data_IF_409231469494
#
_entry.id   IF_409231469494
#
_cell.length_a   1.000
_cell.length_b   1.000
_cell.length_c   1.000
_cell.angle_alpha   90.00
_cell.angle_beta   90.00
_cell.angle_gamma   90.00
#
_symmetry.space_group_name_H-M   'P 1'
#
loop_
_entity.id
_entity.type
_entity.pdbx_description
1 polymer ?
#
# COMPACT_ATOMS: atom_id res chain seq x y z
N UNK A 1 9.33 23.66 27.84
CA UNK A 1 8.18 24.38 26.75
C UNK A 1 8.37 23.62 25.62
N UNK A 2 7.77 22.43 24.95
CA UNK A 2 7.45 21.98 23.55
C UNK A 2 5.80 21.94 23.20
N UNK A 3 4.79 22.77 23.13
CA UNK A 3 3.79 22.77 22.74
C UNK A 3 3.41 22.31 21.56
N UNK A 4 3.68 20.84 21.16
CA UNK A 4 3.30 20.25 19.48
C UNK A 4 1.78 20.44 19.24
N UNK A 5 1.68 21.27 18.61
CA UNK A 5 0.23 21.84 18.24
C UNK A 5 -0.59 20.33 17.58
N UNK A 6 -0.97 19.62 18.25
CA UNK A 6 -1.51 18.29 17.59
C UNK A 6 -2.77 19.12 16.83
N UNK A 7 -3.22 19.43 15.38
CA UNK A 7 -4.14 19.48 14.57
C UNK A 7 -4.21 17.86 14.52
N UNK A 8 -5.99 18.13 14.07
CA UNK A 8 -6.32 16.63 13.67
C UNK A 8 -5.52 15.43 12.88
N UNK A 9 -5.04 14.30 14.04
CA UNK A 9 -4.32 13.14 13.52
C UNK A 9 -5.67 12.78 12.48
N UNK A 10 -5.49 12.10 11.22
CA UNK A 10 -5.84 11.47 10.15
C UNK A 10 -4.46 10.21 10.62
N UNK A 11 -4.89 8.98 10.79
CA UNK A 11 -4.35 7.77 10.53
C UNK A 11 -4.82 7.42 9.55
N UNK A 12 -3.81 6.63 8.56
CA UNK A 12 -4.07 6.41 7.35
C UNK A 12 -2.66 5.25 7.27
N UNK A 13 -2.84 4.05 5.86
CA UNK A 13 -2.90 2.89 5.11
C UNK A 13 -3.10 2.73 4.30
N UNK A 14 -3.29 3.83 3.66
CA UNK A 14 -3.67 4.29 1.90
C UNK A 14 -3.10 3.24 1.07
N UNK A 15 -1.58 3.10 1.20
CA UNK A 15 -0.97 2.24 0.28
C UNK A 15 -0.99 0.89 0.47
N UNK A 16 -1.49 0.33 1.60
CA UNK A 16 -2.47 -1.02 1.89
C UNK A 16 -3.36 -1.54 1.31
N UNK A 17 -4.57 -0.55 1.06
CA UNK A 17 -5.96 -0.48 0.84
C UNK A 17 -5.81 -0.23 -0.84
N UNK A 18 -5.40 0.31 -1.09
CA UNK A 18 -4.92 0.56 -2.75
C UNK A 18 -3.92 -0.15 -3.28
N UNK A 19 -3.53 -1.11 -2.08
CA UNK A 19 -2.66 -2.41 -2.92
C UNK A 19 -3.20 -3.72 -2.77
N UNK A 20 -4.06 -4.10 -1.90
CA UNK A 20 -5.09 -4.84 -1.85
C UNK A 20 -6.50 -4.66 -2.93
N UNK A 21 -6.72 -3.64 -3.43
CA UNK A 21 -7.43 -3.24 -4.02
C UNK A 21 -6.83 -3.52 -5.77
N UNK A 22 -5.93 -3.84 -5.36
CA UNK A 22 -4.93 -3.79 -6.99
C UNK A 22 -4.89 -5.18 -7.24
N UNK A 23 -4.75 -5.99 -6.10
CA UNK A 23 -5.20 -7.33 -6.28
C UNK A 23 -6.17 -7.68 -7.00
N UNK A 24 -7.25 -7.59 -6.75
CA UNK A 24 -8.78 -7.93 -7.17
C UNK A 24 -9.24 -7.28 -8.12
N UNK A 25 -8.29 -6.16 -8.75
CA UNK A 25 -9.50 -5.86 -10.25
C UNK A 25 -9.02 -6.69 -11.10
N UNK A 26 -9.76 -6.92 -11.58
CA UNK A 26 -9.86 -7.64 -13.09
C UNK A 26 -8.97 -7.07 -14.17
N UNK A 27 -8.02 -7.73 -14.58
CA UNK A 27 -7.19 -7.70 -15.80
C UNK A 27 -8.34 -7.65 -16.89
N UNK A 28 -8.78 -6.58 -17.24
CA UNK A 28 -9.09 -6.58 -18.88
C UNK A 28 -7.86 -6.70 -20.42
N UNK A 29 -6.59 -7.94 -19.57
CA UNK A 29 -5.65 -8.06 -20.52
C UNK A 29 -6.41 -8.87 -21.68
N UNK A 30 -7.45 -9.59 -21.37
CA UNK A 30 -8.59 -10.63 -22.15
C UNK A 30 -8.54 -10.17 -23.27
N UNK A 31 -8.50 -10.72 -24.95
CA UNK A 31 -8.45 -10.38 -26.44
C UNK A 31 -10.39 -10.20 -25.84
N UNK A 32 -10.21 -9.37 -27.25
CA UNK A 32 -11.63 -8.81 -27.51
C UNK A 32 -13.01 -9.85 -27.73
N UNK A 33 -12.90 -11.30 -27.29
CA UNK A 33 -13.91 -12.56 -27.70
C UNK A 33 -13.35 -13.14 -26.45
N UNK A 34 -12.47 -13.75 -25.49
CA UNK A 34 -12.04 -14.47 -24.26
C UNK A 34 -13.14 -13.88 -23.08
N UNK A 35 -13.94 -14.56 -22.57
CA UNK A 35 -14.47 -14.84 -21.45
C UNK A 35 -14.05 -14.36 -20.33
N UNK A 36 -14.39 -14.01 -19.25
CA UNK A 36 -13.64 -13.36 -17.99
C UNK A 36 -13.02 -14.17 -17.28
N UNK A 37 -12.22 -15.35 -17.78
CA UNK A 37 -11.91 -16.58 -17.47
C UNK A 37 -11.00 -15.84 -16.06
N UNK A 38 -10.18 -15.33 -15.73
CA UNK A 38 -8.91 -14.72 -15.43
C UNK A 38 -9.23 -14.08 -13.64
N UNK A 39 -10.47 -14.11 -13.14
CA UNK A 39 -10.98 -13.71 -11.86
C UNK A 39 -10.19 -14.94 -11.10
N UNK A 40 -10.60 -15.87 -10.96
CA UNK A 40 -9.77 -16.84 -10.22
C UNK A 40 -8.46 -16.76 -9.37
N UNK A 41 -7.40 -16.54 -10.07
CA UNK A 41 -5.99 -16.39 -9.87
C UNK A 41 -6.16 -15.24 -8.87
N UNK A 42 -6.78 -13.84 -9.37
CA UNK A 42 -6.91 -12.48 -8.45
C UNK A 42 -7.12 -13.15 -7.15
N UNK A 43 -8.42 -13.97 -6.83
CA UNK A 43 -8.65 -14.04 -5.99
C UNK A 43 -7.85 -15.18 -5.08
N UNK A 44 -7.48 -16.15 -5.55
CA UNK A 44 -6.22 -17.24 -5.12
C UNK A 44 -4.94 -15.87 -4.47
N UNK A 45 -4.57 -15.03 -5.18
CA UNK A 45 -3.53 -13.87 -4.85
C UNK A 45 -3.94 -13.43 -3.09
N UNK A 46 -5.47 -12.23 -3.52
CA UNK A 46 -5.69 -12.21 -2.58
C UNK A 46 -5.81 -12.60 -1.16
N UNK A 47 -6.73 -14.29 -0.83
CA UNK A 47 -6.39 -15.22 -0.59
C UNK A 47 -5.20 -15.99 0.25
N UNK A 48 -4.26 -15.89 -0.96
CA UNK A 48 -2.70 -16.12 -0.26
C UNK A 48 -2.48 -14.89 0.68
N UNK A 49 -2.04 -13.75 -0.10
CA UNK A 49 -1.86 -12.50 0.93
C UNK A 49 -2.36 -12.24 1.88
N UNK A 50 -3.68 -12.77 2.53
CA UNK A 50 -4.16 -12.57 3.71
C UNK A 50 -4.02 -13.87 4.54
N UNK A 51 -3.30 -14.77 3.95
CA UNK A 51 -2.81 -15.93 5.25
C UNK A 51 -1.93 -15.54 5.34
N UNK A 52 -0.91 -15.32 4.28
CA UNK A 52 0.45 -14.61 4.76
C UNK A 52 0.40 -13.78 6.03
N UNK A 53 -0.49 -12.15 5.36
CA UNK A 53 -0.84 -11.15 5.82
C UNK A 53 -1.24 -11.86 7.94
N UNK A 54 -1.90 -12.54 8.10
CA UNK A 54 -3.00 -12.81 9.24
C UNK A 54 -1.86 -13.92 9.84
N UNK A 55 -1.11 -14.65 9.37
CA UNK A 55 -0.24 -15.61 10.05
C UNK A 55 1.29 -14.86 10.57
N UNK A 56 1.79 -13.91 10.01
CA UNK A 56 2.73 -12.73 9.90
C UNK A 56 2.04 -11.80 11.16
N UNK A 57 1.33 -10.96 10.82
CA UNK A 57 0.46 -10.59 11.69
C UNK A 57 0.37 -10.63 12.96
N UNK A 58 0.09 -11.78 13.32
CA UNK A 58 -0.20 -13.22 14.50
C UNK A 58 0.75 -13.35 15.15
N UNK A 59 2.32 -13.29 14.53
CA UNK A 59 3.10 -13.79 15.06
C UNK A 59 4.24 -12.45 15.99
N UNK A 60 3.79 -11.53 14.83
CA UNK A 60 5.10 -10.27 15.42
C UNK A 60 4.15 -9.54 17.05
N UNK A 61 3.17 -9.53 16.61
CA UNK A 61 1.58 -8.75 17.50
C UNK A 61 2.27 -9.57 19.19
N UNK A 62 2.53 -10.80 18.95
CA UNK A 62 2.46 -11.58 20.01
C UNK A 62 4.35 -11.59 20.69
N UNK A 63 5.57 -11.29 19.77
CA UNK A 63 6.96 -11.54 20.14
C UNK A 63 7.56 -10.52 19.90
N UNK A 64 7.00 -8.91 19.68
CA UNK A 64 8.35 -8.10 18.99
C UNK A 64 7.82 -6.83 19.49
N UNK A 65 7.81 -6.83 21.08
CA UNK A 65 7.91 -5.71 22.11
C UNK A 65 9.10 -4.81 22.14
N UNK A 66 10.28 -4.81 21.39
CA UNK A 66 11.04 -3.91 21.67
C UNK A 66 11.29 -2.41 20.82
N UNK A 67 11.61 -1.81 21.37
CA UNK A 67 12.18 -0.38 20.42
C UNK A 67 12.98 -0.80 18.83
N UNK A 68 13.39 -1.81 18.86
CA UNK A 68 13.55 -2.28 17.28
C UNK A 68 12.78 -2.81 16.20
N UNK A 69 11.82 -2.51 17.14
CA UNK A 69 10.10 -2.97 16.49
C UNK A 69 9.74 -2.03 15.29
N UNK A 70 9.95 -0.42 15.53
CA UNK A 70 9.90 0.89 14.65
C UNK A 70 10.98 0.62 13.18
N UNK A 71 12.02 0.48 13.91
CA UNK A 71 12.82 0.43 12.61
C UNK A 71 12.97 -0.80 11.67
N UNK A 72 12.57 -1.89 12.08
CA UNK A 72 12.32 -3.29 11.44
C UNK A 72 11.13 -2.96 10.80
N UNK A 73 9.74 -2.54 11.31
CA UNK A 73 8.57 -1.94 10.40
C UNK A 73 8.84 -0.84 9.17
N UNK A 74 9.43 0.55 9.81
CA UNK A 74 10.17 1.18 8.82
C UNK A 74 11.00 0.45 7.74
N UNK A 75 11.58 -0.43 7.50
CA UNK A 75 12.38 -0.84 6.66
C UNK A 75 11.45 -1.90 5.75
N UNK A 76 11.05 -2.81 6.52
CA UNK A 76 9.69 -3.89 5.42
C UNK A 76 8.65 -2.74 4.84
N UNK A 77 7.98 -1.91 5.43
CA UNK A 77 7.05 -0.49 4.75
C UNK A 77 7.93 0.14 3.65
N UNK A 78 9.11 0.50 3.83
CA UNK A 78 10.13 1.22 2.85
C UNK A 78 10.56 0.24 1.30
N UNK A 79 10.63 -1.35 1.69
CA UNK A 79 10.36 -2.38 0.74
C UNK A 79 8.98 -2.65 -0.16
N UNK A 80 8.00 -2.61 0.76
CA UNK A 80 6.45 -2.84 0.33
C UNK A 80 6.11 -1.16 -1.17
N UNK A 81 6.40 0.05 -0.17
CA UNK A 81 6.12 0.94 -1.16
C UNK A 81 6.70 0.86 -2.04
N UNK A 82 8.55 1.10 -2.64
CA UNK A 82 9.25 0.83 -3.59
C UNK A 82 8.46 -0.22 -4.49
N UNK A 83 8.60 -1.68 -3.54
CA UNK A 83 8.15 -2.56 -4.87
C UNK A 83 6.59 -2.02 -5.83
N UNK A 84 5.73 -1.80 -4.70
CA UNK A 84 4.17 -1.37 -5.54
C UNK A 84 4.48 -0.14 -6.32
N UNK A 85 5.78 1.13 -5.64
CA UNK A 85 5.95 1.88 -6.93
C UNK A 85 6.37 1.35 -8.30
N UNK A 86 7.28 0.43 -8.19
CA UNK A 86 7.69 -0.03 -9.40
C UNK A 86 7.02 -1.26 -10.31
N UNK A 87 5.66 -1.50 -9.52
CA UNK A 87 4.82 -2.50 -9.56
C UNK A 87 4.24 -1.74 -10.84
N UNK A 88 3.72 -0.18 -10.17
CA UNK A 88 2.87 0.49 -11.18
C UNK A 88 3.76 0.75 -12.48
N UNK A 89 5.16 1.18 -12.38
CA UNK A 89 5.42 1.44 -13.29
C UNK A 89 5.66 0.68 -14.42
N UNK A 90 6.48 -0.77 -14.13
CA UNK A 90 6.22 -1.51 -14.95
C UNK A 90 5.02 -1.82 -15.67
N UNK A 91 4.21 -2.08 -14.99
CA UNK A 91 2.50 -2.53 -15.31
C UNK A 91 2.24 -1.24 -16.51
N UNK A 92 2.29 0.10 -16.08
CA UNK A 92 2.06 1.53 -17.36
C UNK A 92 3.22 0.95 -18.59
N UNK A 93 4.18 0.97 -18.47
CA UNK A 93 5.64 0.82 -19.20
C UNK A 93 5.10 -0.64 -19.88
N UNK A 94 4.48 -1.74 -19.46
CA UNK A 94 4.09 -2.50 -20.20
C UNK A 94 2.76 -2.58 -21.36
N UNK A 95 1.68 -1.57 -20.31
CA UNK A 95 0.71 -1.26 -21.40
C UNK A 95 0.69 -0.21 -22.39
N UNK A 96 1.92 0.38 -22.35
CA UNK A 96 1.92 1.34 -23.42
C UNK A 96 3.18 0.44 -24.76
N UNK A 97 4.12 -0.27 -24.12
CA UNK A 97 5.03 -0.42 -24.80
C UNK A 97 4.50 -1.89 -25.82
N UNK A 98 4.11 -2.96 -25.32
CA UNK A 98 3.37 -4.06 -25.46
C UNK A 98 1.90 -4.26 -25.85
N UNK A 99 1.74 -4.81 -26.80
CA UNK A 99 0.72 -5.37 -27.53
C UNK A 99 -0.34 -6.55 -26.42
N UNK A 100 -2.00 -6.20 -26.03
CA UNK A 100 -2.60 -6.32 -24.78
C UNK A 100 -2.47 -8.16 -25.13
N UNK A 101 -2.35 -8.52 -26.46
CA UNK A 101 -2.73 -9.77 -26.66
C UNK A 101 -1.47 -10.84 -26.73
N UNK A 102 -0.14 -10.20 -26.25
CA UNK A 102 0.86 -11.10 -26.15
C UNK A 102 1.44 -11.92 -24.84
N UNK A 103 1.54 -12.77 -24.70
CA UNK A 103 1.74 -14.08 -23.50
C UNK A 103 2.99 -13.38 -22.73
N UNK A 104 3.98 -12.32 -23.22
CA UNK A 104 4.91 -11.87 -22.77
C UNK A 104 3.99 -10.41 -21.61
N UNK A 105 3.10 -10.14 -22.60
CA UNK A 105 2.48 -9.30 -21.15
C UNK A 105 2.05 -9.65 -19.94
N UNK A 106 1.46 -10.94 -20.44
CA UNK A 106 0.84 -11.51 -19.28
C UNK A 106 1.71 -11.85 -18.62
N UNK A 107 2.66 -12.76 -18.75
CA UNK A 107 3.97 -13.19 -17.56
C UNK A 107 3.98 -12.39 -17.18
N UNK A 108 4.64 -11.00 -17.59
CA UNK A 108 5.23 -9.84 -16.69
C UNK A 108 4.29 -9.57 -15.77
N UNK A 109 3.14 -9.07 -15.65
CA UNK A 109 2.07 -8.38 -15.25
C UNK A 109 1.43 -9.91 -14.38
N UNK A 110 1.48 -10.38 -14.26
CA UNK A 110 0.76 -11.51 -13.53
C UNK A 110 1.81 -11.99 -12.20
N UNK A 111 3.06 -12.37 -13.33
CA UNK A 111 4.22 -12.19 -11.80
C UNK A 111 4.75 -11.50 -11.44
N UNK A 112 4.48 -10.07 -11.88
CA UNK A 112 4.23 -8.38 -10.53
C UNK A 112 3.41 -8.65 -9.96
N UNK A 113 2.64 -8.68 -9.93
CA UNK A 113 0.95 -9.00 -8.89
C UNK A 113 1.48 -9.91 -8.05
N UNK A 114 1.92 -11.42 -8.79
CA UNK A 114 2.03 -12.31 -7.46
C UNK A 114 3.18 -12.31 -6.67
N UNK A 115 4.19 -11.73 -7.00
CA UNK A 115 5.13 -10.74 -6.34
C UNK A 115 4.85 -9.65 -5.41
N UNK A 116 3.69 -8.48 -5.83
CA UNK A 116 3.64 -7.73 -5.34
C UNK A 116 2.29 -8.39 -3.81
N UNK A 117 1.41 -9.36 -4.08
CA UNK A 117 0.48 -10.28 -3.42
C UNK A 117 1.44 -10.59 -2.24
N UNK A 118 2.56 -11.11 -2.19
CA UNK A 118 3.45 -11.64 -1.68
C UNK A 118 4.10 -10.71 -0.53
N UNK A 119 4.60 -9.63 -1.14
CA UNK A 119 5.25 -8.60 -0.59
C UNK A 119 4.31 -7.79 0.54
N UNK A 120 3.51 -7.40 -0.12
CA UNK A 120 2.44 -6.60 0.69
C UNK A 120 1.89 -7.46 1.67
N UNK A 121 1.29 -8.75 1.51
CA UNK A 121 0.64 -10.15 2.14
C UNK A 121 2.32 -10.18 3.87
N UNK A 122 3.36 -10.56 3.05
CA UNK A 122 4.05 -10.64 4.04
C UNK A 122 4.73 -9.26 5.05
N UNK A 123 5.11 -7.97 4.10
CA UNK A 123 5.25 -6.88 5.02
C UNK A 123 4.14 -5.95 5.85
N UNK A 124 3.26 -6.17 4.89
CA UNK A 124 1.85 -5.28 5.37
C UNK A 124 1.44 -5.83 6.60
N UNK A 125 1.11 -7.50 6.77
CA UNK A 125 0.88 -7.48 8.26
C UNK A 125 1.42 -7.35 9.63
N UNK A 126 2.84 -6.95 9.54
CA UNK A 126 3.41 -6.29 10.67
C UNK A 126 2.97 -4.91 10.80
N UNK A 127 2.88 -3.86 9.87
CA UNK A 127 2.82 -2.90 10.35
C UNK A 127 1.49 -2.48 10.18
N UNK A 128 0.11 -3.48 9.18
CA UNK A 128 -0.82 -2.16 9.84
C UNK A 128 -1.47 -2.48 11.00
N UNK A 129 -1.07 -3.48 11.74
CA UNK A 129 -1.62 -3.90 13.02
C UNK A 129 -0.83 -3.37 13.67
N UNK A 130 0.41 -3.10 13.59
CA UNK A 130 1.81 -2.31 14.83
C UNK A 130 1.66 -0.96 14.61
N UNK A 131 1.33 -0.47 13.57
CA UNK A 131 2.00 1.05 13.09
C UNK A 131 0.86 1.96 12.15
N UNK A 132 1.00 2.96 12.70
CA UNK A 132 0.43 4.38 11.57
C UNK A 132 1.05 5.27 11.51
N UNK A 133 0.94 5.55 10.13
CA UNK A 133 1.33 6.99 9.39
C UNK A 133 0.31 8.35 10.05
N UNK A 134 1.57 9.24 10.32
CA UNK A 134 0.65 10.51 11.08
C UNK A 134 0.52 11.41 9.39
N UNK A 135 -0.36 11.31 8.92
CA UNK A 135 -0.47 12.21 8.03
C UNK A 135 -0.70 13.83 8.08
N UNK A 136 0.38 14.88 7.62
CA UNK A 136 0.04 16.13 7.47
C UNK A 136 -0.57 17.04 6.03
N UNK A 137 -0.33 17.99 6.71
CA UNK A 137 -0.93 19.01 5.36
C UNK A 137 -0.06 18.69 4.20
N UNK A 138 1.17 17.78 3.63
CA UNK A 138 1.41 17.59 2.34
C UNK A 138 0.68 16.12 1.64
N UNK A 139 -0.27 15.93 2.80
CA UNK A 139 -1.65 15.11 1.73
C UNK A 139 -2.25 15.39 0.97
N UNK A 140 -2.43 17.10 1.36
CA UNK A 140 -3.46 17.92 0.43
C UNK A 140 -2.80 17.83 -0.87
N UNK A 141 -1.64 18.60 -0.93
CA UNK A 141 -0.86 18.62 -2.73
C UNK A 141 -0.74 16.85 -2.98
N UNK A 142 -0.54 15.81 -2.41
CA UNK A 142 -0.52 14.93 -2.85
C UNK A 142 -1.82 14.58 -3.76
N UNK A 143 -3.25 15.06 -3.06
CA UNK A 143 -4.49 14.47 -3.88
C UNK A 143 -4.32 15.49 -5.34
N UNK A 144 -3.90 16.60 -5.18
CA UNK A 144 -3.78 17.23 -6.61
C UNK A 144 -3.02 16.69 -7.62
N UNK A 145 -1.11 15.70 -6.95
CA UNK A 145 -0.78 15.31 -7.63
C UNK A 145 -1.17 14.23 -8.44
N UNK A 146 -2.17 13.57 -7.47
CA UNK A 146 -2.88 12.56 -7.86
C UNK A 146 -3.66 12.50 -9.53
N UNK A 147 -4.80 13.48 -8.99
CA UNK A 147 -5.32 14.07 -10.16
C UNK A 147 -4.31 14.48 -11.29
N UNK A 148 -3.58 15.23 -11.49
CA UNK A 148 -2.54 14.86 -12.62
C UNK A 148 -1.35 13.84 -12.58
N UNK A 149 -1.32 13.14 -11.87
CA UNK A 149 -0.85 11.86 -12.58
C UNK A 149 -1.98 10.68 -13.40
N UNK A 150 -3.14 10.56 -12.83
CA UNK A 150 -4.15 10.18 -13.27
C UNK A 150 -4.03 10.58 -14.57
N UNK A 151 -4.51 11.86 -14.70
CA UNK A 151 -4.91 12.38 -16.12
C UNK A 151 -3.77 11.97 -17.24
N UNK A 152 -2.46 12.18 -16.35
CA UNK A 152 -1.00 11.63 -17.34
C UNK A 152 -1.23 10.35 -18.06
N UNK A 153 -1.49 9.55 -17.08
CA UNK A 153 -1.50 8.09 -17.28
C UNK A 153 -3.12 7.42 -18.19
N UNK A 154 -3.98 8.47 -18.12
CA UNK A 154 -5.03 7.89 -19.04
C UNK A 154 -5.01 8.96 -20.25
N UNK A 155 -4.09 9.68 -20.50
CA UNK A 155 -3.45 10.10 -21.80
C UNK A 155 -3.31 9.00 -22.88
N UNK A 156 -2.29 8.44 -22.38
CA UNK A 156 -1.30 7.82 -22.78
C UNK A 156 -1.84 6.02 -22.68
N UNK A 157 -3.14 5.42 -22.27
CA UNK A 157 -3.67 4.31 -21.87
C UNK A 157 -4.55 4.47 -22.82
N UNK A 158 -5.08 3.04 -22.96
CA UNK A 158 -6.12 2.51 -24.28
C UNK A 158 -7.46 2.50 -22.83
N UNK A 159 -8.27 2.99 -23.18
CA UNK A 159 -9.66 3.35 -22.34
C UNK A 159 -10.51 1.95 -21.76
N UNK A 160 -9.96 0.34 -22.16
CA UNK A 160 -9.93 -0.86 -20.95
C UNK A 160 -8.98 -0.42 -19.96
N UNK A 161 -8.21 0.50 -19.66
CA UNK A 161 -7.20 0.52 -18.41
C UNK A 161 -7.13 1.27 -18.16
N UNK A 162 -8.37 1.81 -18.02
CA UNK A 162 -8.89 3.27 -17.28
C UNK A 162 -8.53 3.22 -15.78
N UNK A 163 -9.60 1.81 -14.99
CA UNK A 163 -9.50 1.58 -14.58
C UNK A 163 -8.25 1.04 -13.72
N UNK A 164 -7.67 0.38 -14.43
CA UNK A 164 -6.52 -0.11 -13.63
C UNK A 164 -5.10 0.74 -13.58
N UNK A 165 -5.03 1.73 -14.66
CA UNK A 165 -4.42 3.16 -14.45
C UNK A 165 -4.87 3.87 -13.52
N UNK A 166 -6.05 3.98 -13.38
CA UNK A 166 -6.46 4.83 -11.89
C UNK A 166 -5.73 4.01 -10.46
N UNK A 167 -5.26 3.13 -10.54
CA UNK A 167 -5.06 2.47 -9.63
C UNK A 167 -3.35 2.19 -9.43
N UNK A 168 -2.58 2.30 -10.41
CA UNK A 168 -1.33 2.20 -10.44
C UNK A 168 -0.82 3.79 -10.35
N UNK A 169 -1.63 4.93 -10.42
CA UNK A 169 -1.44 6.03 -10.50
C UNK A 169 -1.71 6.54 -9.19
N UNK A 170 -2.65 5.82 -7.96
CA UNK A 170 -3.05 5.72 -6.78
C UNK A 170 -1.32 5.22 -5.62
N UNK A 171 -1.04 4.08 -6.45
CA UNK A 171 -0.25 3.09 -5.73
C UNK A 171 1.17 4.11 -6.18
N UNK A 172 1.71 4.59 -7.03
CA UNK A 172 2.35 5.80 -7.23
C UNK A 172 2.80 7.00 -6.22
N UNK A 173 1.34 7.63 -6.05
CA UNK A 173 0.99 8.59 -5.23
C UNK A 173 1.32 8.30 -4.06
N UNK A 174 0.52 7.36 -3.82
CA UNK A 174 0.35 6.70 -2.03
C UNK A 174 1.71 6.13 -1.65
N UNK A 175 2.06 5.81 -2.46
CA UNK A 175 3.83 4.84 -1.90
C UNK A 175 4.93 6.08 -1.56
N UNK A 176 4.50 7.01 -2.86
CA UNK A 176 5.51 8.15 -1.83
C UNK A 176 5.07 9.34 -0.72
N UNK A 177 3.87 8.98 -0.98
CA UNK A 177 3.69 9.99 0.10
C UNK A 177 3.63 9.41 1.69
N UNK A 178 3.78 7.71 1.78
CA UNK A 178 3.75 6.94 2.50
C UNK A 178 5.47 7.05 3.04
N UNK A 179 6.15 6.50 1.88
CA UNK A 179 7.54 6.39 1.86
C UNK A 179 7.88 7.80 2.40
N UNK A 180 7.58 8.82 1.90
CA UNK A 180 8.01 10.30 2.91
C UNK A 180 7.80 10.16 4.33
N UNK A 181 6.36 9.98 4.55
CA UNK A 181 6.17 10.23 6.02
C UNK A 181 7.18 8.99 6.72
N UNK A 182 7.25 7.51 6.19
CA UNK A 182 8.25 6.40 6.87
C UNK A 182 9.37 7.33 6.99
N UNK A 183 9.72 8.15 6.21
CA UNK A 183 11.05 8.87 5.91
C UNK A 183 11.36 9.67 7.16
N UNK A 184 10.50 10.71 7.26
CA UNK A 184 10.70 11.62 8.27
C UNK A 184 10.23 11.59 9.54
N UNK A 185 10.32 10.42 9.91
CA UNK A 185 9.75 9.75 10.70
C UNK A 185 8.39 9.81 11.65
N UNK A 186 7.80 9.92 10.64
CA UNK A 186 6.32 10.04 11.42
C UNK A 186 5.36 8.73 11.29
N UNK A 187 5.91 7.61 11.32
CA UNK A 187 6.06 6.42 11.67
C UNK A 187 5.61 6.13 13.17
N UNK A 188 4.31 5.73 13.90
CA UNK A 188 3.74 5.90 15.02
C UNK A 188 3.50 4.12 15.67
N UNK A 189 4.01 4.03 16.66
CA UNK A 189 3.54 2.46 16.81
C UNK A 189 2.15 2.55 17.79
N UNK A 190 1.38 1.89 17.31
CA UNK A 190 0.07 1.28 18.50
C UNK A 190 -0.20 1.51 19.52
N UNK A 191 1.39 0.58 19.96
CA UNK A 191 1.47 0.28 21.31
C UNK A 191 1.73 1.64 22.20
N UNK A 192 2.84 2.60 21.47
CA UNK A 192 3.17 3.64 22.31
C UNK A 192 1.86 4.39 22.85
N UNK A 193 0.98 4.72 21.49
CA UNK A 193 -0.06 5.20 21.82
C UNK A 193 -1.07 4.73 22.97
N UNK A 194 -1.30 3.31 22.67
CA UNK A 194 -2.07 3.10 24.24
C UNK A 194 -1.47 2.88 25.63
N UNK A 195 0.04 3.23 25.72
CA UNK A 195 0.51 3.19 26.74
C UNK A 195 0.25 4.55 27.37
N UNK A 196 0.56 5.64 26.68
CA UNK A 196 0.31 7.00 26.50
C UNK A 196 -0.93 7.48 27.19
N UNK A 197 -1.85 6.90 25.90
CA UNK A 197 -3.30 7.13 26.72
C UNK A 197 -3.81 6.27 28.58
N UNK A 198 -3.08 4.78 28.33
CA UNK A 198 -3.39 4.21 30.03
C UNK A 198 -2.55 5.44 31.04
N UNK A 199 -0.91 5.90 30.35
CA UNK A 199 -0.66 6.86 31.27
C UNK A 199 -1.22 8.52 31.91
N UNK A 200 -2.23 8.78 30.80
CA UNK A 200 -2.88 10.26 30.87
C UNK A 200 -3.75 9.73 31.59
N UNK A 201 -4.22 8.78 31.39
CA UNK A 201 -5.99 8.09 32.38
C UNK A 201 -5.50 8.44 33.74
N UNK A 202 -4.59 6.96 34.34
CA UNK A 202 -3.76 6.89 35.24
C UNK A 202 -3.18 8.28 35.77
N UNK A 203 -2.40 9.38 35.73
CA UNK A 203 -2.26 10.96 35.84
C UNK A 203 -3.63 11.16 35.95
N UNK A 204 -5.04 11.59 35.91
CA UNK A 204 -6.29 12.16 36.00
C UNK A 204 -7.21 11.55 36.81
N UNK A 205 -6.58 10.39 37.02
CA UNK A 205 -7.23 9.07 38.45
C UNK A 205 -6.30 9.59 39.26
N UNK A 206 -4.99 9.60 39.70
CA UNK A 206 -4.56 9.90 40.56
C UNK A 206 -4.31 11.73 40.91
N UNK A 207 -4.64 12.45 40.24
CA UNK A 207 -4.99 13.83 40.44
C UNK A 207 -6.34 14.49 41.01
#
# INVERSE_FOLDING_TARGET
DLVIFKGPRSDGRAFFFVAVISLILPDTYLAPNTEPVNIWYQFVLFFVSLLIFYTRGAYSFKNEDGPQRLIKCRNEMTVAYFYGILYAVVSISCSVFLEPHTETRFIITTTSRCLLALIVGYFSGNTVLTCFVDYNWVTFPTIIIFWIVRYGVRSILLENYYNMGNMWASLIVTGLLELYHVWTGRLTSNFAYIAYQETEVQQRVTA
#
